data_IF_895397260642
#
_entry.id   IF_895397260642
#
_cell.length_a   1.000
_cell.length_b   1.000
_cell.length_c   1.000
_cell.angle_alpha   90.00
_cell.angle_beta   90.00
_cell.angle_gamma   90.00
#
_symmetry.space_group_name_H-M   'P 1'
#
loop_
_entity.id
_entity.type
_entity.pdbx_description
1 polymer ?
#
# COMPACT_ATOMS: atom_id res chain seq x y z
N UNK A 1 9.20 10.02 18.94
CA UNK A 1 8.07 8.54 18.83
C UNK A 1 9.99 7.63 19.41
N UNK A 2 9.17 6.84 20.44
CA UNK A 2 10.72 5.86 20.73
C UNK A 2 10.58 4.55 20.23
N UNK A 3 11.93 4.17 19.33
CA UNK A 3 11.71 2.94 18.72
C UNK A 3 11.84 1.58 19.54
N UNK A 4 10.96 0.98 19.21
CA UNK A 4 10.60 -0.21 20.94
C UNK A 4 11.75 -1.62 20.26
N UNK A 5 11.62 -1.64 18.86
CA UNK A 5 12.57 -3.22 18.09
C UNK A 5 12.87 -2.59 16.88
N UNK A 6 13.52 -3.55 16.29
CA UNK A 6 13.99 -3.53 14.86
C UNK A 6 14.98 -4.49 14.83
N UNK A 7 14.11 -5.60 13.92
CA UNK A 7 13.71 -6.60 13.78
C UNK A 7 14.09 -7.10 12.09
N UNK A 8 15.49 -8.17 12.33
CA UNK A 8 16.04 -7.87 10.70
C UNK A 8 15.13 -9.24 9.74
N UNK A 9 14.31 -8.94 8.49
CA UNK A 9 13.19 -9.98 8.03
C UNK A 9 14.26 -11.07 7.17
N UNK A 10 15.15 -10.35 6.82
CA UNK A 10 16.20 -10.75 6.03
C UNK A 10 17.40 -10.07 5.88
N UNK A 11 18.82 -10.18 5.18
CA UNK A 11 19.66 -9.63 4.85
C UNK A 11 19.83 -8.48 4.84
N UNK A 12 18.58 -8.23 3.78
CA UNK A 12 18.33 -6.59 3.57
C UNK A 12 17.57 -5.67 4.38
N UNK A 13 17.02 -5.95 4.48
CA UNK A 13 15.56 -5.42 5.24
C UNK A 13 14.97 -5.46 6.86
N UNK A 14 14.57 -4.71 7.14
CA UNK A 14 15.06 -4.81 8.97
C UNK A 14 13.19 -4.50 9.11
N UNK A 15 12.40 -4.61 10.16
CA UNK A 15 11.08 -4.30 10.28
C UNK A 15 11.56 -3.25 11.22
N UNK A 16 10.92 -1.97 11.12
CA UNK A 16 10.83 -1.14 12.73
C UNK A 16 9.60 -0.86 13.28
N UNK A 17 9.43 -0.82 14.69
CA UNK A 17 8.49 -0.63 15.37
C UNK A 17 9.01 0.41 16.31
N UNK A 18 7.96 1.40 16.51
CA UNK A 18 7.55 2.36 17.20
C UNK A 18 6.29 2.06 18.43
N UNK A 19 6.58 2.98 19.17
CA UNK A 19 5.48 2.69 20.20
C UNK A 19 4.13 2.05 20.31
N UNK A 20 3.71 2.79 19.26
CA UNK A 20 2.32 1.94 18.57
C UNK A 20 2.34 0.71 18.09
N UNK A 21 3.37 0.15 17.87
CA UNK A 21 3.62 -1.18 17.15
C UNK A 21 4.38 -0.72 15.89
N UNK A 22 4.19 -2.02 14.80
CA UNK A 22 4.60 -1.92 13.57
C UNK A 22 4.40 -0.52 13.16
N UNK A 23 5.90 -0.19 12.29
CA UNK A 23 5.52 1.29 11.66
C UNK A 23 5.81 0.92 9.96
N UNK A 24 7.22 0.11 10.07
CA UNK A 24 7.62 0.37 8.59
C UNK A 24 8.89 -0.71 8.25
N UNK A 25 9.36 -0.49 7.16
CA UNK A 25 10.34 -1.76 6.65
C UNK A 25 11.46 -0.64 5.78
N UNK A 26 12.54 -0.98 6.20
CA UNK A 26 13.52 -0.30 5.55
C UNK A 26 14.74 -1.30 5.27
N UNK A 27 15.63 -1.04 4.61
CA UNK A 27 17.05 -1.32 3.98
C UNK A 27 18.28 -1.05 5.60
N UNK A 28 18.76 -2.25 5.76
CA UNK A 28 19.24 -2.32 6.63
C UNK A 28 20.71 -0.59 6.54
N UNK A 29 21.00 -0.45 5.56
CA UNK A 29 21.90 0.73 4.94
C UNK A 29 20.96 2.02 6.01
N UNK A 30 19.65 1.56 5.41
CA UNK A 30 18.74 3.28 5.76
C UNK A 30 18.88 3.09 7.50
N UNK A 31 18.28 2.04 8.09
CA UNK A 31 18.72 2.11 9.31
C UNK A 31 19.73 2.44 9.99
N UNK A 32 20.78 2.56 9.40
CA UNK A 32 22.39 2.94 10.07
C UNK A 32 22.29 4.28 9.30
N UNK A 33 21.80 4.83 8.95
CA UNK A 33 21.76 6.14 8.32
C UNK A 33 21.08 7.16 9.20
N UNK A 34 19.67 6.41 9.42
CA UNK A 34 18.54 7.59 10.02
C UNK A 34 19.46 6.96 11.82
N UNK A 35 20.28 6.11 12.07
CA UNK A 35 20.44 5.50 12.99
C UNK A 35 19.39 5.22 13.90
N UNK A 36 18.40 4.40 13.78
CA UNK A 36 17.56 3.77 14.67
C UNK A 36 17.65 2.66 14.86
N UNK A 37 17.26 2.90 16.69
CA UNK A 37 18.06 1.47 16.96
C UNK A 37 16.97 1.33 18.48
N UNK A 38 16.49 0.07 18.69
CA UNK A 38 15.80 -0.11 19.92
C UNK A 38 16.59 0.89 21.29
N UNK A 39 15.50 1.70 21.40
CA UNK A 39 15.56 2.32 23.21
C UNK A 39 15.90 3.63 22.95
N UNK A 40 16.16 4.04 20.98
CA UNK A 40 16.27 5.49 20.77
C UNK A 40 14.89 6.52 20.25
N UNK A 41 15.30 7.60 21.01
CA UNK A 41 14.07 8.63 20.15
C UNK A 41 14.36 8.49 18.86
N UNK A 42 13.28 8.52 17.83
CA UNK A 42 12.95 9.07 16.53
C UNK A 42 12.22 9.81 16.11
N UNK A 43 12.90 11.30 16.04
CA UNK A 43 12.30 12.61 15.92
C UNK A 43 11.46 12.43 15.33
N UNK A 44 9.96 13.41 15.16
CA UNK A 44 9.00 13.78 14.45
C UNK A 44 9.57 13.76 12.74
N UNK A 45 10.91 14.86 13.17
CA UNK A 45 10.92 15.37 11.75
C UNK A 45 11.58 14.26 10.98
N UNK A 46 12.57 13.58 11.35
CA UNK A 46 13.16 12.37 10.93
C UNK A 46 12.15 11.36 10.52
N UNK A 47 11.32 11.39 11.32
CA UNK A 47 10.06 9.95 10.69
C UNK A 47 9.45 10.77 9.41
N UNK A 48 9.28 12.46 9.36
CA UNK A 48 8.65 12.73 8.19
C UNK A 48 9.64 12.83 7.18
N UNK A 49 10.99 12.59 6.97
CA UNK A 49 11.96 12.82 6.38
C UNK A 49 11.68 11.32 5.82
N UNK A 50 11.66 10.18 6.55
CA UNK A 50 11.70 9.08 5.49
C UNK A 50 10.58 8.51 4.90
N UNK A 51 9.45 9.20 5.51
CA UNK A 51 8.28 8.99 5.12
C UNK A 51 8.11 9.60 3.65
N UNK A 52 8.79 11.03 3.54
CA UNK A 52 8.25 11.82 2.11
C UNK A 52 9.40 11.05 1.63
N UNK A 53 10.99 10.74 1.86
CA UNK A 53 11.68 11.02 1.12
C UNK A 53 12.13 9.07 0.83
N UNK A 54 11.80 8.50 1.18
CA UNK A 54 12.52 7.18 1.14
C UNK A 54 10.66 6.19 1.08
N UNK A 55 9.77 6.16 1.69
CA UNK A 55 8.46 5.02 1.95
C UNK A 55 7.84 5.63 0.88
N UNK A 56 6.99 6.63 0.80
CA UNK A 56 6.45 7.51 -0.31
C UNK A 56 6.80 6.79 -1.50
N UNK A 57 7.84 7.52 -1.81
CA UNK A 57 8.13 7.02 -3.66
C UNK A 57 8.62 5.63 -3.77
N UNK A 58 8.80 4.84 -2.61
CA UNK A 58 9.07 3.49 -2.91
C UNK A 58 7.87 2.61 -2.69
N UNK A 59 6.75 3.09 -2.29
CA UNK A 59 5.50 2.36 -2.21
C UNK A 59 4.61 2.59 -3.07
N UNK A 60 5.12 4.20 -4.13
CA UNK A 60 4.39 4.53 -5.90
C UNK A 60 5.37 3.64 -6.63
N UNK A 61 6.14 3.24 -6.04
CA UNK A 61 7.11 2.46 -7.59
C UNK A 61 6.61 1.04 -7.48
N UNK A 62 6.27 0.28 -6.51
CA UNK A 62 5.64 -0.76 -5.90
C UNK A 62 4.75 -1.24 -6.57
N UNK A 63 3.54 0.34 -6.18
CA UNK A 63 2.48 -0.26 -6.63
C UNK A 63 2.26 -0.47 -8.17
N UNK A 64 3.19 1.05 -9.09
CA UNK A 64 3.16 1.07 -10.54
C UNK A 64 3.51 -0.65 -10.63
N UNK A 65 4.67 -1.33 -10.45
CA UNK A 65 5.36 -2.41 -10.49
C UNK A 65 4.08 -3.53 -10.52
N UNK A 66 3.02 -3.43 -9.61
CA UNK A 66 1.88 -4.48 -9.49
C UNK A 66 1.02 -4.10 -10.66
N UNK A 67 0.79 -3.34 -10.98
CA UNK A 67 0.01 -3.03 -12.29
C UNK A 67 0.51 -3.74 -13.63
N UNK A 68 1.55 -3.82 -13.35
CA UNK A 68 2.24 -4.22 -14.95
C UNK A 68 1.26 -5.10 -15.69
N UNK A 69 0.92 -6.41 -15.09
CA UNK A 69 0.49 -7.84 -15.49
C UNK A 69 -1.17 -7.27 -16.12
N UNK A 70 -1.88 -6.87 -14.99
CA UNK A 70 -3.39 -6.49 -14.66
C UNK A 70 -3.53 -5.77 -14.46
N UNK A 71 -4.50 -4.61 -14.44
CA UNK A 71 -5.35 -3.80 -13.75
C UNK A 71 -5.80 -4.48 -12.31
N UNK A 72 -6.13 -3.68 -11.05
CA UNK A 72 -6.31 -3.70 -9.93
C UNK A 72 -7.50 -3.12 -9.56
N UNK A 73 -8.03 -3.29 -8.21
CA UNK A 73 -9.17 -2.39 -7.57
C UNK A 73 -8.31 -1.80 -6.41
N UNK A 74 -8.59 -0.79 -6.19
CA UNK A 74 -8.16 0.26 -5.00
C UNK A 74 -7.99 -0.57 -3.86
N UNK A 75 -8.80 -1.32 -3.33
CA UNK A 75 -8.64 -2.52 -2.14
C UNK A 75 -7.85 -3.53 -2.41
N UNK A 76 -7.65 -3.81 -3.70
CA UNK A 76 -6.48 -4.80 -3.86
C UNK A 76 -5.19 -4.03 -3.39
N UNK A 77 -4.82 -2.95 -4.13
CA UNK A 77 -3.71 -1.93 -4.15
C UNK A 77 -3.34 -1.89 -2.37
N UNK A 78 -4.59 -1.11 -1.47
CA UNK A 78 -4.36 -0.52 -0.30
C UNK A 78 -3.83 -1.88 0.53
N UNK A 79 -4.32 -3.42 0.28
CA UNK A 79 -4.11 -4.83 0.91
C UNK A 79 -2.81 -5.15 0.87
N UNK A 80 -2.27 -4.38 -0.30
CA UNK A 80 -0.87 -5.71 -1.17
C UNK A 80 0.09 -4.22 -0.19
N UNK A 81 -0.29 -3.18 -0.58
CA UNK A 81 1.21 -2.40 -0.26
C UNK A 81 0.99 -2.35 1.00
N UNK A 82 -0.16 -2.42 2.00
CA UNK A 82 -0.59 -2.96 3.63
C UNK A 82 0.90 -3.77 4.22
N UNK A 83 0.03 -5.53 3.64
CA UNK A 83 1.48 -6.39 3.49
C UNK A 83 2.49 -6.52 2.89
N UNK A 84 2.99 -5.33 2.43
CA UNK A 84 4.24 -5.25 1.92
C UNK A 84 4.98 -4.17 2.86
N UNK A 85 4.41 -3.64 4.35
CA UNK A 85 5.22 -2.90 5.29
C UNK A 85 4.95 -1.60 5.06
N UNK A 86 4.15 -0.92 4.21
CA UNK A 86 4.10 0.46 3.75
C UNK A 86 3.61 1.20 5.11
N UNK A 87 3.67 2.02 5.88
CA UNK A 87 2.62 2.51 6.28
C UNK A 87 1.45 3.59 5.81
N UNK A 88 0.45 3.48 6.77
CA UNK A 88 -0.86 4.32 6.02
C UNK A 88 -0.99 5.19 5.51
N UNK A 89 0.46 6.21 5.87
CA UNK A 89 0.41 7.36 4.77
C UNK A 89 1.07 7.12 3.52
N UNK A 90 2.12 6.06 3.48
CA UNK A 90 2.46 5.80 2.02
C UNK A 90 1.44 5.02 1.33
N UNK A 91 0.61 4.08 1.83
CA UNK A 91 -0.19 3.25 1.05
C UNK A 91 -1.39 4.74 0.03
N UNK A 92 -1.83 5.50 1.07
CA UNK A 92 -2.54 6.32 0.29
C UNK A 92 -1.62 7.09 -0.81
N UNK A 93 -0.66 7.83 -0.30
CA UNK A 93 0.24 8.43 -1.50
C UNK A 93 0.32 7.56 -2.41
N UNK A 94 0.42 6.52 -2.36
CA UNK A 94 0.70 5.73 -4.17
C UNK A 94 -0.73 5.57 -3.84
N UNK A 95 -1.48 4.90 -3.92
CA UNK A 95 -2.88 4.48 -4.01
C UNK A 95 -3.74 6.43 -4.91
N UNK A 96 -3.64 7.52 -4.08
CA UNK A 96 -3.85 8.76 -4.25
C UNK A 96 -2.88 9.35 -5.79
N UNK A 97 -1.37 8.85 -5.89
CA UNK A 97 -0.94 9.13 -7.19
C UNK A 97 -1.85 8.25 -8.29
N UNK A 98 -2.32 6.66 -8.46
CA UNK A 98 -2.55 6.02 -8.82
C UNK A 98 -4.27 6.71 -9.38
N UNK A 99 -5.04 6.70 -8.49
CA UNK A 99 -6.12 7.51 -9.03
C UNK A 99 -5.59 8.67 -9.83
N UNK A 100 -4.82 9.65 -9.52
CA UNK A 100 -4.91 10.63 -10.53
C UNK A 100 -4.89 10.71 -11.78
N UNK A 101 -3.73 9.86 -11.78
CA UNK A 101 -3.22 9.53 -13.40
C UNK A 101 -4.08 8.24 -14.06
N UNK A 102 -4.76 8.49 -13.49
CA UNK A 102 -5.85 6.84 -13.91
C UNK A 102 -5.32 5.49 -14.01
N UNK A 103 -4.27 5.18 -13.34
CA UNK A 103 -3.69 4.20 -13.40
C UNK A 103 -4.77 2.84 -12.58
N UNK A 104 -5.75 3.55 -11.72
CA UNK A 104 -6.20 2.67 -11.13
C UNK A 104 -7.79 2.97 -10.70
N UNK A 105 -8.70 2.69 -11.66
CA UNK A 105 -10.13 2.93 -11.99
C UNK A 105 -10.71 1.52 -11.44
N UNK A 106 -11.26 1.81 -10.35
CA UNK A 106 -12.78 0.45 -10.67
C UNK A 106 -13.68 0.28 -11.58
N UNK A 107 -14.28 1.31 -12.23
CA UNK A 107 -15.01 1.30 -13.14
C UNK A 107 -14.40 0.50 -14.07
N UNK A 108 -13.32 1.05 -14.76
CA UNK A 108 -12.60 0.40 -15.78
C UNK A 108 -12.20 -0.86 -15.87
N UNK A 109 -12.16 -1.29 -14.43
CA UNK A 109 -11.52 -2.73 -14.10
C UNK A 109 -13.35 -3.58 -13.63
N UNK A 110 -14.06 -2.85 -13.68
CA UNK A 110 -15.84 -3.74 -13.70
C UNK A 110 -15.57 -3.73 -14.94
N UNK A 111 -15.71 -2.88 -16.09
CA UNK A 111 -15.73 -2.83 -17.20
C UNK A 111 -15.39 -4.33 -18.23
N UNK A 112 -14.40 -4.01 -17.34
CA UNK A 112 -12.77 -5.52 -18.09
C UNK A 112 -13.46 -6.53 -17.26
N UNK A 113 -14.09 -6.77 -16.33
CA UNK A 113 -14.30 -7.92 -15.57
C UNK A 113 -15.33 -8.52 -15.78
N UNK A 114 -16.61 -7.78 -16.18
CA UNK A 114 -17.47 -8.11 -17.06
C UNK A 114 -17.42 -8.68 -18.50
N UNK A 115 -16.71 -8.06 -19.46
CA UNK A 115 -15.84 -8.12 -20.61
C UNK A 115 -15.22 -9.38 -20.62
N UNK A 116 -14.55 -9.57 -19.80
CA UNK A 116 -13.32 -11.04 -19.31
C UNK A 116 -14.12 -12.39 -19.61
N UNK A 117 -15.17 -11.92 -18.51
CA UNK A 117 -16.29 -13.11 -18.32
C UNK A 117 -17.68 -13.54 -18.70
N UNK A 118 -18.20 -12.89 -19.51
CA UNK A 118 -19.33 -12.17 -20.38
C UNK A 118 -19.11 -13.71 -21.21
N UNK A 119 -20.44 -15.01 -21.06
CA UNK A 119 -20.59 -16.02 -21.39
C UNK A 119 -19.86 -17.04 -20.34
N UNK A 120 -18.87 -16.99 -19.61
CA UNK A 120 -18.19 -17.84 -18.85
C UNK A 120 -19.03 -17.91 -17.36
N UNK A 121 -19.14 -16.76 -16.81
CA UNK A 121 -19.79 -16.41 -15.66
C UNK A 121 -21.63 -16.29 -15.57
N UNK A 122 -22.50 -16.28 -14.63
CA UNK A 122 -23.60 -15.81 -14.58
C UNK A 122 -23.61 -14.30 -15.06
N UNK A 123 -24.77 -13.45 -14.97
CA UNK A 123 -24.62 -12.22 -14.52
C UNK A 123 -25.40 -12.09 -13.05
N UNK A 124 -25.82 -12.70 -12.27
CA UNK A 124 -25.69 -12.95 -11.01
C UNK A 124 -24.46 -12.64 -10.58
N UNK A 125 -23.55 -13.67 -10.64
CA UNK A 125 -22.47 -14.16 -10.13
C UNK A 125 -21.57 -12.95 -10.65
N UNK A 126 -21.15 -12.45 -11.44
CA UNK A 126 -20.85 -11.32 -12.17
C UNK A 126 -21.00 -9.75 -11.21
N UNK A 127 -22.30 -9.63 -10.79
CA UNK A 127 -22.56 -8.87 -10.07
C UNK A 127 -22.16 -8.94 -8.69
N UNK A 128 -23.00 -9.86 -7.53
CA UNK A 128 -22.23 -10.77 -6.78
C UNK A 128 -20.64 -10.37 -6.44
N UNK A 129 -19.43 -10.75 -7.21
CA UNK A 129 -18.54 -10.56 -7.08
C UNK A 129 -18.08 -9.34 -7.34
N UNK A 130 -18.59 -8.33 -8.29
CA UNK A 130 -18.56 -7.13 -8.23
C UNK A 130 -18.86 -6.04 -6.91
N UNK A 131 -19.95 -6.36 -6.53
CA UNK A 131 -20.44 -6.07 -5.34
C UNK A 131 -19.54 -6.18 -4.23
N UNK A 132 -18.89 -7.53 -3.79
CA UNK A 132 -17.87 -7.50 -2.57
C UNK A 132 -16.93 -6.36 -3.17
N UNK A 133 -16.37 -6.04 -4.16
CA UNK A 133 -15.33 -4.75 -4.38
C UNK A 133 -15.77 -3.53 -4.24
N UNK A 134 -17.22 -3.24 -4.65
CA UNK A 134 -17.49 -2.06 -4.11
C UNK A 134 -18.02 -1.95 -2.60
N UNK A 135 -18.28 -3.25 -1.99
CA UNK A 135 -18.88 -2.86 -0.33
C UNK A 135 -17.38 -2.17 0.31
N UNK A 136 -15.67 -2.64 -0.26
CA UNK A 136 -14.82 -2.36 0.68
C UNK A 136 -14.62 -0.91 0.70
N UNK A 137 -15.58 -0.18 -0.30
CA UNK A 137 -14.68 1.37 -0.31
C UNK A 137 -16.30 2.18 -0.24
N UNK A 138 -17.07 2.05 0.49
CA UNK A 138 -17.93 3.26 1.07
C UNK A 138 -18.19 4.55 0.70
N UNK A 139 -16.78 4.85 1.14
CA UNK A 139 -16.70 6.36 1.38
C UNK A 139 -17.01 6.74 -0.51
N UNK A 140 -16.33 6.60 -1.25
CA UNK A 140 -16.41 6.54 -2.59
C UNK A 140 -17.82 6.33 -3.47
N UNK A 141 -18.24 5.54 -2.72
CA UNK A 141 -19.91 5.57 -3.48
C UNK A 141 -20.97 6.52 -2.69
N UNK A 142 -20.66 7.26 -1.80
CA UNK A 142 -21.14 8.52 -0.64
C UNK A 142 -20.80 9.62 -1.73
N UNK A 143 -19.91 9.71 -2.81
CA UNK A 143 -19.51 10.95 -3.49
C UNK A 143 -20.65 10.61 -4.66
#
# INVERSE_FOLDING_TARGET
MMVTAVIPVDKRKSKVFLEEGFAFVLYRGEVERYRIEEGRELEDTVYEEILRDILCPRSKEYALHLLKDSGKTEKWMKEKLGKAGYPKEAVEYAVNFLKEYHFLDDNAYAQSYVRSYAGKKSRRQMVYELSLIHISEPTRQAE
#
